data_IF_239646797075
#
_entry.id   IF_239646797075
#
_cell.length_a   1.000
_cell.length_b   1.000
_cell.length_c   1.000
_cell.angle_alpha   90.00
_cell.angle_beta   90.00
_cell.angle_gamma   90.00
#
_symmetry.space_group_name_H-M   'P 1'
#
loop_
_entity.id
_entity.type
_entity.pdbx_description
1 polymer ?
#
# COMPACT_ATOMS: atom_id res chain seq x y z
N UNK A 1 11.09 26.59 -9.92
CA UNK A 1 9.92 24.74 -9.82
C UNK A 1 10.82 24.54 -8.09
N UNK A 2 11.66 24.66 -7.77
CA UNK A 2 11.45 24.08 -6.41
C UNK A 2 10.49 23.90 -5.37
N UNK A 3 9.48 25.09 -5.35
CA UNK A 3 8.09 24.64 -4.51
C UNK A 3 7.06 24.55 -4.59
N UNK A 4 6.95 24.12 -6.45
CA UNK A 4 6.11 22.85 -6.77
C UNK A 4 6.77 21.61 -6.23
N UNK A 5 7.55 20.87 -6.63
CA UNK A 5 8.26 20.04 -6.53
C UNK A 5 7.79 19.39 -4.92
N UNK A 6 8.46 20.27 -3.88
CA UNK A 6 8.41 20.23 -2.58
C UNK A 6 6.60 20.21 -2.15
N UNK A 7 6.01 20.88 -2.35
CA UNK A 7 4.30 20.61 -2.72
C UNK A 7 4.09 19.26 -3.17
N UNK A 8 4.31 18.92 -4.03
CA UNK A 8 3.86 17.68 -5.05
C UNK A 8 4.48 16.51 -4.15
N UNK A 9 5.45 16.64 -3.25
CA UNK A 9 6.70 15.48 -2.97
C UNK A 9 5.53 15.29 -1.69
N UNK A 10 5.13 16.73 -0.75
CA UNK A 10 4.89 16.54 0.69
C UNK A 10 3.22 15.89 0.67
N UNK A 11 2.84 16.36 -0.22
CA UNK A 11 1.43 15.65 -0.57
C UNK A 11 1.19 13.97 -0.29
N UNK A 12 -0.27 14.01 0.95
CA UNK A 12 -0.44 12.88 1.33
C UNK A 12 -0.84 12.10 0.51
N UNK A 13 -0.44 10.83 0.35
CA UNK A 13 -0.99 9.50 -0.07
C UNK A 13 -0.72 8.28 0.14
N UNK A 14 -2.36 8.08 -0.03
CA UNK A 14 -3.00 6.80 0.03
C UNK A 14 -3.24 5.88 -0.80
N UNK A 15 -2.65 5.72 -2.02
CA UNK A 15 -2.61 5.13 -3.10
C UNK A 15 -1.42 4.07 -2.63
N UNK A 16 -2.10 2.54 -2.92
CA UNK A 16 -1.33 1.56 -2.71
C UNK A 16 -0.49 1.01 -3.89
N UNK A 17 0.99 0.84 -4.36
CA UNK A 17 1.53 0.47 -4.99
C UNK A 17 1.49 -1.15 -4.99
N UNK A 18 0.98 -1.83 -6.27
CA UNK A 18 1.28 -3.27 -6.44
C UNK A 18 2.46 -3.16 -6.98
N UNK A 19 3.33 -3.82 -6.70
CA UNK A 19 4.68 -4.04 -7.46
C UNK A 19 5.13 -5.53 -7.76
N UNK A 20 4.02 -6.71 -7.08
CA UNK A 20 4.96 -8.05 -6.82
C UNK A 20 3.83 -8.53 -6.38
N UNK A 21 3.83 -10.05 -7.13
CA UNK A 21 2.99 -11.58 -7.10
C UNK A 21 1.89 -10.69 -6.94
N UNK A 22 0.55 -12.19 -6.92
CA UNK A 22 -0.68 -12.12 -6.67
C UNK A 22 -0.63 -11.70 -4.93
N UNK A 23 0.43 -12.09 -4.64
CA UNK A 23 0.57 -11.95 -2.97
C UNK A 23 -0.34 -10.11 -3.04
N UNK A 24 0.64 -9.04 -2.96
CA UNK A 24 0.13 -7.73 -2.96
C UNK A 24 -1.34 -7.50 -3.31
N UNK A 25 -1.67 -7.96 -4.26
CA UNK A 25 -2.89 -7.90 -4.88
C UNK A 25 -3.77 -8.45 -3.96
N UNK A 26 -3.72 -9.53 -3.92
CA UNK A 26 -4.15 -10.44 -2.57
C UNK A 26 -4.51 -9.00 -1.69
N UNK A 27 -3.62 -8.67 -0.84
CA UNK A 27 -3.27 -8.40 0.22
C UNK A 27 -4.50 -6.76 -0.17
N UNK A 28 -4.35 -6.01 -1.28
CA UNK A 28 -4.80 -5.15 -1.74
C UNK A 28 -6.37 -5.97 -1.15
N UNK A 29 -7.02 -6.57 -2.09
CA UNK A 29 -8.34 -6.95 -2.54
C UNK A 29 -8.89 -7.58 -1.16
N UNK A 30 -8.17 -8.32 -0.22
CA UNK A 30 -8.29 -8.48 1.08
C UNK A 30 -8.99 -6.94 1.62
N UNK A 31 -8.37 -6.04 1.92
CA UNK A 31 -8.13 -4.83 2.23
C UNK A 31 -9.83 -3.84 2.03
N UNK A 32 -9.95 -3.98 0.81
CA UNK A 32 -11.14 -3.67 0.15
C UNK A 32 -12.29 -4.33 0.52
N UNK A 33 -12.45 -5.29 0.50
CA UNK A 33 -13.54 -6.58 0.90
C UNK A 33 -13.49 -6.50 2.28
N UNK A 34 -12.29 -6.52 3.22
CA UNK A 34 -12.58 -6.39 4.78
C UNK A 34 -13.67 -5.00 5.24
N UNK A 35 -13.28 -3.90 4.13
CA UNK A 35 -13.69 -2.65 4.25
C UNK A 35 -14.75 -2.40 3.44
N UNK A 36 -15.56 -3.37 2.78
CA UNK A 36 -16.17 -3.39 2.11
C UNK A 36 -16.08 -2.41 1.21
N UNK A 37 -14.72 -1.86 0.54
CA UNK A 37 -14.49 -1.19 0.03
C UNK A 37 -14.51 -0.97 -1.66
N UNK A 38 -15.23 -0.79 -2.55
CA UNK A 38 -14.96 -0.48 -4.02
C UNK A 38 -13.75 -0.29 -4.24
N UNK A 39 -12.85 -0.72 -5.15
CA UNK A 39 -11.82 -1.04 -5.99
C UNK A 39 -11.07 0.13 -6.70
N UNK A 40 -10.45 0.75 -7.03
CA UNK A 40 -9.97 1.59 -8.37
C UNK A 40 -8.48 1.19 -8.27
N UNK A 41 -8.28 1.00 -9.36
CA UNK A 41 -6.37 0.30 -9.72
C UNK A 41 -5.91 0.86 -11.37
N UNK A 42 -5.34 2.25 -11.33
CA UNK A 42 -4.63 2.96 -11.84
C UNK A 42 -2.99 1.87 -12.46
N UNK A 43 -3.67 1.71 -14.05
CA UNK A 43 -2.16 0.86 -14.49
C UNK A 43 -1.55 2.33 -15.19
N UNK A 44 -0.34 2.30 -15.30
CA UNK A 44 0.58 3.69 -15.29
C UNK A 44 1.88 2.96 -16.94
N UNK A 45 1.90 3.80 -17.88
CA UNK A 45 2.98 3.71 -18.56
C UNK A 45 4.11 3.84 -18.37
N UNK A 46 4.43 4.31 -17.22
CA UNK A 46 5.64 4.52 -17.61
C UNK A 46 6.09 4.53 -15.58
N UNK A 47 7.19 4.13 -15.18
CA UNK A 47 7.76 4.14 -13.59
C UNK A 47 8.18 4.89 -13.06
N UNK A 48 7.46 6.02 -12.81
CA UNK A 48 7.30 7.03 -11.97
C UNK A 48 6.83 7.31 -10.70
N UNK A 49 7.14 8.07 -9.82
CA UNK A 49 6.77 8.47 -8.46
C UNK A 49 4.96 8.77 -8.51
N UNK A 50 4.34 8.33 -7.71
CA UNK A 50 2.79 8.37 -8.05
C UNK A 50 2.23 9.50 -8.33
N UNK A 51 1.62 10.40 -9.60
CA UNK A 51 1.36 11.57 -9.80
C UNK A 51 0.66 12.39 -8.31
N UNK A 52 0.92 13.34 -8.51
CA UNK A 52 0.03 14.60 -7.72
C UNK A 52 -1.85 13.65 -8.02
N UNK A 53 -1.91 14.10 -8.98
CA UNK A 53 -3.87 13.97 -9.51
C UNK A 53 -4.06 12.52 -8.29
N UNK A 54 -3.51 11.29 -9.10
CA UNK A 54 -3.97 10.27 -7.81
C UNK A 54 -3.64 10.33 -6.67
N UNK A 55 -2.67 10.89 -5.99
CA UNK A 55 -2.28 11.35 -4.59
C UNK A 55 -3.62 12.00 -4.02
N UNK A 56 -3.80 13.66 -4.78
CA UNK A 56 -5.34 14.01 -4.20
C UNK A 56 -6.51 13.20 -4.29
N UNK A 57 -6.83 12.36 -5.37
CA UNK A 57 -7.87 11.27 -5.50
C UNK A 57 -7.83 10.63 -4.36
N UNK A 58 -7.13 9.98 -3.85
CA UNK A 58 -6.87 9.17 -2.52
C UNK A 58 -7.17 9.29 -1.32
N UNK A 59 -7.00 10.88 -1.30
CA UNK A 59 -7.33 11.77 -0.32
C UNK A 59 -8.49 11.96 -0.33
N UNK A 60 -9.41 12.05 -1.10
CA UNK A 60 -10.83 12.32 -1.64
C UNK A 60 -11.29 11.38 -0.98
N UNK A 61 -11.18 10.61 -2.10
CA UNK A 61 -12.32 9.43 -1.22
C UNK A 61 -11.75 8.38 -0.43
N UNK A 62 -10.85 8.94 0.57
CA UNK A 62 -10.34 7.70 1.37
C UNK A 62 -11.48 7.24 2.69
N UNK A 63 -11.43 6.09 2.41
CA UNK A 63 -12.19 5.57 3.06
C UNK A 63 -13.54 5.16 2.54
N UNK A 64 -13.66 5.26 1.21
CA UNK A 64 -14.87 5.49 0.70
C UNK A 64 -14.55 4.37 -0.40
N UNK A 65 -13.81 4.25 -0.96
CA UNK A 65 -12.49 3.77 -2.05
C UNK A 65 -11.26 3.23 -2.00
N UNK A 66 -11.21 2.58 -2.50
CA UNK A 66 -9.27 1.58 -2.29
C UNK A 66 -8.83 1.81 -3.52
N UNK A 67 -7.84 2.82 -3.49
CA UNK A 67 -6.95 3.31 -4.70
C UNK A 67 -5.51 2.67 -4.68
N UNK A 68 -5.73 1.61 -5.99
CA UNK A 68 -4.37 0.87 -6.29
C UNK A 68 -3.61 1.71 -7.39
N UNK A 69 -2.41 1.60 -7.24
CA UNK A 69 -1.49 1.87 -8.23
C UNK A 69 -0.19 1.02 -8.83
N UNK A 70 -0.73 0.19 -10.18
CA UNK A 70 0.33 -0.74 -10.87
C UNK A 70 1.30 0.28 -11.84
N UNK A 71 2.78 -0.47 -11.45
CA UNK A 71 3.66 0.28 -12.65
C UNK A 71 4.10 -0.63 -13.53
N UNK A 72 4.51 -0.29 -14.56
CA UNK A 72 5.55 -1.53 -15.67
C UNK A 72 6.23 -2.23 -14.96
N UNK A 73 7.20 -2.22 -13.94
CA UNK A 73 8.27 -2.25 -13.60
C UNK A 73 7.69 -3.90 -13.11
N UNK A 74 5.97 -3.78 -12.66
CA UNK A 74 5.86 -5.11 -11.83
C UNK A 74 5.99 -6.11 -12.56
N UNK A 75 6.16 -7.38 -12.15
CA UNK A 75 6.75 -8.70 -12.40
C UNK A 75 6.03 -9.17 -13.18
N UNK A 76 4.27 -9.23 -13.31
CA UNK A 76 3.48 -9.88 -13.75
C UNK A 76 2.35 -8.74 -14.35
N UNK A 77 2.93 -7.66 -14.80
CA UNK A 77 2.58 -6.62 -15.14
C UNK A 77 1.58 -6.72 -16.88
N UNK A 78 2.03 -7.69 -17.63
CA UNK A 78 1.24 -8.06 -18.80
C UNK A 78 -0.04 -8.69 -18.64
N UNK A 79 0.22 -10.02 -17.34
CA UNK A 79 -1.22 -10.62 -16.66
C UNK A 79 -2.13 -10.30 -16.01
N UNK A 80 -1.25 -8.77 -15.44
CA UNK A 80 -2.25 -7.92 -14.42
C UNK A 80 -3.16 -7.69 -15.44
N UNK A 81 -2.40 -6.82 -16.83
CA UNK A 81 -3.29 -5.99 -17.69
C UNK A 81 -4.44 -6.64 -18.57
N UNK A 82 -4.50 -7.99 -18.63
CA UNK A 82 -4.92 -9.19 -18.91
C UNK A 82 -6.16 -9.44 -18.51
N UNK A 83 -6.25 -9.99 -17.25
CA UNK A 83 -6.99 -10.00 -15.50
C UNK A 83 -7.63 -8.69 -15.75
N UNK A 84 -7.38 -7.93 -15.72
CA UNK A 84 -8.36 -6.11 -15.92
C UNK A 84 -8.89 -6.41 -16.88
N UNK A 85 -8.85 -6.70 -17.94
CA UNK A 85 -8.98 -6.31 -19.57
C UNK A 85 -8.73 -4.43 -20.16
N UNK A 86 -6.91 -4.63 -19.73
CA UNK A 86 -6.90 -3.39 -19.93
C UNK A 86 -5.48 -4.20 -21.17
N UNK A 87 -5.82 -2.91 -22.26
CA UNK A 87 -4.81 -3.39 -23.11
C UNK A 87 -3.41 -1.92 -23.22
N UNK A 88 -2.20 -2.62 -23.63
CA UNK A 88 -1.09 -1.64 -23.84
C UNK A 88 -1.15 0.16 -24.07
N UNK A 89 -2.02 0.00 -25.27
CA UNK A 89 -2.14 1.52 -26.23
C UNK A 89 -3.58 2.14 -25.63
N UNK A 90 -3.81 1.38 -24.24
CA UNK A 90 -5.04 2.26 -23.51
C UNK A 90 -4.91 2.74 -22.23
N UNK A 91 -2.78 3.02 -22.29
CA UNK A 91 -2.21 2.85 -21.04
C UNK A 91 -2.18 4.78 -21.01
N UNK A 92 -2.22 5.46 -20.20
CA UNK A 92 -2.62 5.12 -18.81
C UNK A 92 -4.47 4.86 -18.41
N UNK A 93 -4.38 3.56 -18.02
CA UNK A 93 -5.74 3.48 -17.74
C UNK A 93 -6.29 2.88 -16.19
N UNK A 94 -8.03 3.15 -15.64
CA UNK A 94 -8.39 3.29 -14.42
C UNK A 94 -9.61 2.07 -14.77
N UNK A 95 -8.97 1.15 -13.70
CA UNK A 95 -10.43 0.89 -13.88
C UNK A 95 -10.86 0.38 -12.77
N UNK A 96 -12.28 0.11 -12.05
CA UNK A 96 -12.45 0.23 -10.93
C UNK A 96 -13.70 -1.03 -10.85
N UNK A 97 -13.41 -1.65 -9.84
CA UNK A 97 -14.39 -2.87 -9.62
C UNK A 97 -15.57 -2.30 -8.08
N UNK A 98 -16.79 -2.05 -8.81
CA UNK A 98 -17.76 -1.74 -7.48
C UNK A 98 -18.10 -2.84 -6.78
N UNK A 99 -18.36 -2.56 -5.67
CA UNK A 99 -19.20 -3.43 -5.09
C UNK A 99 -20.64 -3.84 -5.32
N UNK A 100 -20.92 -5.11 -5.79
CA UNK A 100 -22.37 -5.24 -6.14
C UNK A 100 -23.03 -5.55 -4.88
N UNK A 101 -23.89 -4.88 -4.27
CA UNK A 101 -24.62 -5.08 -3.44
C UNK A 101 -25.31 -6.32 -2.38
N UNK A 102 -23.99 -6.33 -1.68
CA UNK A 102 -24.29 -7.81 -0.53
C UNK A 102 -25.21 -7.55 0.53
N UNK A 103 -25.91 -8.31 0.63
CA UNK A 103 -26.62 -8.63 2.21
C UNK A 103 -25.79 -8.51 2.85
N UNK A 104 -26.11 -8.14 4.14
CA UNK A 104 -25.64 -8.75 5.11
C UNK A 104 -26.44 -10.10 5.83
N UNK A 105 -25.81 -11.43 6.25
CA UNK A 105 -26.14 -12.04 6.19
C UNK A 105 -26.39 -12.51 8.00
N UNK A 106 -27.69 -13.21 8.22
CA UNK A 106 -28.39 -12.85 9.87
C UNK A 106 -26.60 -13.57 10.91
N UNK A 107 -25.71 -13.66 10.00
CA UNK A 107 -24.36 -13.75 10.92
C UNK A 107 -23.57 -12.80 11.04
N UNK A 108 -23.88 -11.16 10.83
CA UNK A 108 -23.01 -10.36 10.70
C UNK A 108 -21.74 -10.03 9.54
N UNK A 109 -21.70 -11.11 8.85
CA UNK A 109 -20.86 -11.25 7.96
C UNK A 109 -21.34 -10.51 6.76
N UNK A 110 -20.62 -9.51 6.20
CA UNK A 110 -20.96 -8.93 4.92
C UNK A 110 -20.22 -9.93 3.20
N UNK A 111 -21.47 -10.33 2.88
CA UNK A 111 -21.04 -11.11 1.80
C UNK A 111 -20.85 -10.04 0.94
N UNK A 112 -19.75 -9.15 0.47
CA UNK A 112 -19.22 -8.15 -0.23
C UNK A 112 -18.72 -9.18 -1.64
N UNK A 113 -19.82 -9.10 -2.13
CA UNK A 113 -19.08 -9.14 -3.90
C UNK A 113 -19.00 -7.73 -4.70
N UNK A 114 -18.15 -8.41 -5.76
CA UNK A 114 -17.39 -6.93 -6.97
C UNK A 114 -18.44 -7.74 -8.22
N UNK A 115 -18.81 -6.25 -9.06
CA UNK A 115 -18.93 -5.98 -9.83
C UNK A 115 -17.97 -6.42 -11.24
N UNK A 116 -18.26 -6.92 -12.22
CA UNK A 116 -17.47 -6.59 -13.68
C UNK A 116 -16.23 -5.43 -13.48
N UNK A 117 -15.01 -5.44 -14.01
CA UNK A 117 -14.47 -4.51 -13.91
C UNK A 117 -14.77 -2.98 -14.93
N UNK A 118 -14.96 -2.01 -14.58
CA UNK A 118 -15.48 -0.76 -14.99
C UNK A 118 -14.34 0.26 -15.59
N UNK A 119 -13.72 -0.04 -16.69
CA UNK A 119 -12.72 1.17 -17.62
C UNK A 119 -13.20 2.48 -17.36
N UNK A 120 -12.35 3.19 -17.00
CA UNK A 120 -12.88 4.64 -17.31
C UNK A 120 -12.78 5.17 -18.61
N UNK A 121 -13.92 5.83 -19.06
CA UNK A 121 -13.66 5.84 -20.62
C UNK A 121 -12.59 6.68 -21.16
N UNK A 122 -11.75 7.79 -20.89
CA UNK A 122 -10.89 8.44 -21.75
C UNK A 122 -9.54 7.61 -21.32
N UNK A 123 -9.49 6.07 -21.23
CA UNK A 123 -8.31 5.94 -21.17
C UNK A 123 -7.73 5.37 -22.43
N UNK A 124 -6.19 5.60 -22.16
CA UNK A 124 -5.39 5.56 -23.83
C UNK A 124 -5.26 6.71 -24.05
N UNK A 125 -6.04 7.69 -23.97
CA UNK A 125 -5.72 9.79 -24.22
C UNK A 125 -5.95 9.98 -22.41
N UNK A 126 -4.24 10.53 -21.91
CA UNK A 126 -3.86 11.54 -21.15
C UNK A 126 -4.53 12.49 -21.26
N UNK A 127 -5.12 13.26 -22.21
CA UNK A 127 -5.63 14.23 -22.10
C UNK A 127 -7.19 14.56 -21.58
N UNK A 128 -7.60 13.29 -21.65
CA UNK A 128 -8.72 12.94 -20.54
C UNK A 128 -8.73 12.37 -18.80
N UNK A 129 -7.63 12.14 -19.03
CA UNK A 129 -7.26 12.19 -17.00
C UNK A 129 -6.86 13.47 -16.34
N UNK A 130 -8.05 14.36 -16.64
CA UNK A 130 -8.31 15.59 -15.92
C UNK A 130 -9.08 15.23 -14.39
N UNK A 131 -8.72 15.70 -13.93
CA UNK A 131 -9.32 15.93 -12.18
C UNK A 131 -10.66 15.91 -12.41
N UNK A 132 -11.65 16.69 -12.41
CA UNK A 132 -12.93 16.76 -12.87
C UNK A 132 -13.56 15.45 -13.46
N UNK A 133 -12.83 15.08 -14.47
CA UNK A 133 -13.43 13.76 -14.85
C UNK A 133 -13.25 12.27 -14.25
N UNK A 134 -12.01 12.37 -13.34
CA UNK A 134 -11.21 11.06 -12.55
C UNK A 134 -12.82 11.45 -11.33
N UNK A 135 -12.72 12.50 -10.87
CA UNK A 135 -13.27 12.73 -10.16
C UNK A 135 -14.73 12.33 -9.91
N UNK A 136 -15.65 12.80 -11.02
CA UNK A 136 -16.90 12.22 -11.30
C UNK A 136 -16.84 11.05 -11.56
N UNK A 137 -15.87 10.51 -12.25
CA UNK A 137 -15.91 8.72 -12.64
C UNK A 137 -16.20 7.91 -11.35
N UNK A 138 -15.18 8.49 -10.24
CA UNK A 138 -14.73 7.62 -9.16
C UNK A 138 -15.92 7.86 -8.10
N UNK A 139 -16.26 8.84 -8.32
CA UNK A 139 -17.55 9.48 -6.80
C UNK A 139 -19.07 8.58 -7.40
N UNK A 140 -18.88 8.56 -8.70
CA UNK A 140 -20.40 7.20 -9.05
C UNK A 140 -20.19 5.68 -8.31
N UNK A 141 -18.69 5.20 -7.73
CA UNK A 141 -18.67 3.89 -7.73
C UNK A 141 -18.11 4.09 -6.33
N UNK A 142 -17.69 5.29 -5.67
CA UNK A 142 -17.51 5.40 -4.26
C UNK A 142 -18.57 5.44 -3.20
N UNK A 143 -18.28 4.63 -1.89
CA UNK A 143 -19.07 4.69 -0.83
C UNK A 143 -19.41 6.70 -1.01
N UNK A 144 -21.11 6.49 -0.35
CA UNK A 144 -21.86 7.82 -0.10
C UNK A 144 -20.29 8.15 1.39
N UNK A 145 -20.92 7.30 2.12
CA UNK A 145 -20.67 7.34 3.51
C UNK A 145 -19.28 6.70 3.85
N UNK A 146 -18.24 7.47 4.48
CA UNK A 146 -16.76 7.01 4.80
C UNK A 146 -17.58 5.82 5.76
N UNK A 147 -16.19 4.28 5.77
CA UNK A 147 -16.36 3.04 6.50
C UNK A 147 -15.37 3.51 7.33
N UNK A 148 -15.96 2.70 8.66
CA UNK A 148 -15.08 3.07 9.65
C UNK A 148 -14.48 2.35 9.62
N UNK A 149 -12.77 2.14 10.65
CA UNK A 149 -11.62 1.32 9.94
C UNK A 149 -11.46 0.10 11.22
N UNK A 150 -11.39 -1.27 10.23
CA UNK A 150 -11.59 -2.48 10.37
C UNK A 150 -9.98 -2.96 10.89
N UNK A 151 -9.47 -2.92 12.26
CA UNK A 151 -8.02 -3.28 12.50
C UNK A 151 -8.16 -4.68 11.55
N UNK A 152 -7.13 -5.33 11.37
CA UNK A 152 -6.97 -6.97 10.81
C UNK A 152 -6.90 -6.88 12.45
N UNK A 153 -7.51 -8.30 12.39
CA UNK A 153 -6.95 -9.20 13.76
C UNK A 153 -5.82 -9.62 13.55
N UNK A 154 -5.19 -9.45 14.60
CA UNK A 154 -3.70 -10.27 14.19
C UNK A 154 -3.71 -11.81 14.95
N UNK A 155 -3.36 -12.63 14.13
CA UNK A 155 -3.83 -13.63 14.57
C UNK A 155 -2.23 -13.88 15.14
N UNK A 156 -2.43 -13.68 16.39
CA UNK A 156 -1.39 -14.21 17.53
C UNK A 156 -0.81 -15.66 16.84
N UNK A 157 0.55 -15.29 15.76
CA UNK A 157 0.96 -16.95 16.33
C UNK A 157 1.39 -17.08 17.53
N UNK A 158 0.79 -18.48 17.84
CA UNK A 158 1.57 -18.94 19.16
C UNK A 158 2.69 -19.74 18.63
N UNK A 159 3.62 -18.53 19.45
CA UNK A 159 4.87 -19.61 19.36
C UNK A 159 6.10 -18.46 20.49
N UNK A 160 7.24 -19.07 21.10
CA UNK A 160 7.65 -18.47 21.76
C UNK A 160 6.95 -18.15 22.88
N UNK A 161 6.18 -19.10 24.12
CA UNK A 161 6.59 -18.88 25.15
C UNK A 161 7.39 -20.55 25.68
N UNK A 162 8.78 -20.58 25.69
CA UNK A 162 9.73 -21.17 26.39
C UNK A 162 11.09 -20.82 26.31
N UNK A 163 11.30 -20.31 27.51
CA UNK A 163 12.22 -19.92 27.95
C UNK A 163 12.76 -18.43 29.29
N UNK A 164 12.11 -19.05 30.45
CA UNK A 164 12.51 -18.23 31.74
C UNK A 164 12.60 -19.11 32.76
N UNK A 165 13.61 -19.00 33.60
CA UNK A 165 14.36 -20.01 34.71
C UNK A 165 15.45 -20.05 34.55
N UNK A 166 16.36 -18.89 34.96
CA UNK A 166 16.99 -18.79 36.31
C UNK A 166 18.54 -19.69 36.43
N UNK A 167 19.87 -19.31 36.64
CA UNK A 167 20.38 -18.98 37.78
C UNK A 167 21.42 -18.15 38.10
N UNK A 168 20.86 -17.06 38.48
CA UNK A 168 22.32 -16.03 39.33
C UNK A 168 23.09 -16.57 40.32
N UNK A 169 24.32 -15.70 39.82
CA UNK A 169 25.19 -15.21 40.85
C UNK A 169 25.89 -16.04 41.67
N UNK A 170 27.16 -16.36 41.61
CA UNK A 170 28.19 -16.04 43.06
C UNK A 170 29.66 -16.27 42.54
N UNK A 171 30.31 -15.38 42.63
CA UNK A 171 32.13 -15.40 42.96
C UNK A 171 32.67 -14.39 42.71
N UNK A 172 32.64 -13.23 43.77
CA UNK A 172 33.77 -12.36 43.63
C UNK A 172 34.67 -12.66 44.74
N UNK A 173 35.67 -12.87 44.25
CA UNK A 173 37.01 -12.12 45.04
C UNK A 173 38.18 -12.51 44.78
N UNK A 174 39.38 -11.59 44.58
CA UNK A 174 40.77 -11.41 44.84
C UNK A 174 41.74 -12.53 43.50
N UNK A 175 42.84 -11.99 43.32
CA UNK A 175 43.69 -10.72 44.21
C UNK A 175 44.91 -10.46 42.61
N UNK A 176 45.17 -9.52 42.86
CA UNK A 176 46.70 -8.71 42.49
C UNK A 176 46.34 -9.00 40.72
N UNK A 177 46.66 -7.59 39.99
CA UNK A 177 47.39 -6.23 40.43
C UNK A 177 48.90 -6.85 40.58
N UNK A 178 49.72 -6.58 39.48
CA UNK A 178 50.90 -5.98 39.79
C UNK A 178 50.63 -4.93 38.55
N UNK A 179 51.01 -3.70 38.93
CA UNK A 179 51.50 -2.65 38.46
C UNK A 179 52.77 -2.84 37.00
N UNK A 180 53.53 -1.95 36.24
CA UNK A 180 54.45 -1.21 36.45
C UNK A 180 54.45 -0.48 34.46
N UNK A 181 54.11 0.38 34.73
CA UNK A 181 54.98 1.54 34.50
C UNK A 181 56.26 1.15 33.29
N UNK A 182 56.29 1.90 32.14
CA UNK A 182 55.83 3.50 31.62
C UNK A 182 56.42 3.59 30.16
N UNK A 183 56.23 4.81 29.30
CA UNK A 183 56.61 5.51 28.42
C UNK A 183 57.47 4.76 27.46
N UNK A 184 56.93 4.97 25.70
CA UNK A 184 57.49 6.56 25.13
C UNK A 184 58.71 7.06 24.81
N UNK A 185 58.87 7.45 23.21
CA UNK A 185 60.39 8.18 22.98
C UNK A 185 60.93 7.04 22.37
N UNK A 186 61.65 7.64 21.28
CA UNK A 186 62.02 8.21 19.73
C UNK A 186 62.10 7.61 18.84
N UNK A 187 61.53 7.84 17.71
CA UNK A 187 62.21 9.41 16.74
C UNK A 187 63.36 9.57 16.25
N UNK A 188 63.97 9.03 14.95
CA UNK A 188 64.93 9.90 13.95
C UNK A 188 66.19 8.81 14.17
N UNK A 189 66.55 8.15 12.93
CA UNK A 189 67.73 8.48 11.82
C UNK A 189 67.18 8.24 10.45
#
# INVERSE_FOLDING_TARGET
MALKRFGDYHMPNFVESIQDDDIQLDAFEDKALRNALPKAILFTSKDKPTMPLPKYLSTEFRRRLLLGEIKPLAKNYDKLLERFGVSKDKLPALVVLPVAQGAIDDGGSLDVRYGGPVMFPGSGNGSNFTKNKLLTFLSNFARKNIVPYRPKEREHSKYDESSNGKDQEEQRHSAKEKETITSVKDGEL
#
